data_IF_389564371739
#
_entry.id   IF_389564371739
#
_cell.length_a   1.000
_cell.length_b   1.000
_cell.length_c   1.000
_cell.angle_alpha   90.00
_cell.angle_beta   90.00
_cell.angle_gamma   90.00
#
_symmetry.space_group_name_H-M   'P 1'
#
loop_
_entity.id
_entity.type
_entity.pdbx_description
1 polymer ?
#
# COMPACT_ATOMS: atom_id res chain seq x y z
N UNK A 1 37.00 -72.23 -33.32
CA UNK A 1 35.56 -71.66 -33.12
C UNK A 1 35.69 -71.42 -31.92
N UNK A 2 34.94 -69.95 -31.64
CA UNK A 2 34.45 -69.34 -30.12
C UNK A 2 35.91 -68.23 -29.89
N UNK A 3 35.34 -67.32 -29.89
CA UNK A 3 35.97 -65.70 -29.89
C UNK A 3 34.89 -65.30 -28.64
N UNK A 4 35.31 -64.21 -27.81
CA UNK A 4 34.29 -63.32 -27.03
C UNK A 4 34.16 -63.72 -25.60
N UNK A 5 34.96 -62.85 -24.94
CA UNK A 5 34.20 -62.05 -23.44
C UNK A 5 35.25 -61.69 -22.25
N UNK A 6 36.02 -60.94 -23.26
CA UNK A 6 36.80 -59.95 -21.85
C UNK A 6 36.72 -58.40 -23.07
N UNK A 7 36.02 -58.12 -22.24
CA UNK A 7 36.49 -56.09 -22.64
C UNK A 7 34.46 -55.22 -22.45
N UNK A 8 33.63 -55.68 -21.22
CA UNK A 8 32.57 -55.21 -21.02
C UNK A 8 32.78 -53.88 -19.64
N UNK A 9 33.90 -54.31 -18.80
CA UNK A 9 33.95 -53.80 -17.18
C UNK A 9 34.61 -52.05 -17.34
N UNK A 10 35.50 -52.10 -18.33
CA UNK A 10 36.30 -50.63 -18.34
C UNK A 10 35.57 -49.50 -18.81
N UNK A 11 34.22 -49.56 -19.80
CA UNK A 11 33.78 -48.56 -20.17
C UNK A 11 32.65 -48.20 -19.37
N UNK A 12 32.11 -48.86 -18.28
CA UNK A 12 30.92 -48.04 -17.21
C UNK A 12 32.16 -46.99 -16.19
N UNK A 13 32.87 -46.98 -15.84
CA UNK A 13 33.27 -46.38 -15.08
C UNK A 13 33.90 -45.06 -15.68
N UNK A 14 34.17 -44.76 -16.86
CA UNK A 14 34.40 -43.59 -17.56
C UNK A 14 33.22 -42.52 -18.01
N UNK A 15 31.90 -43.44 -18.07
CA UNK A 15 30.79 -42.95 -17.99
C UNK A 15 29.93 -42.01 -17.44
N UNK A 16 30.49 -42.11 -15.74
CA UNK A 16 29.96 -41.90 -14.63
C UNK A 16 30.49 -40.51 -14.10
N UNK A 17 31.38 -39.67 -14.91
CA UNK A 17 32.32 -38.44 -14.34
C UNK A 17 31.66 -37.74 -14.96
N UNK A 18 30.77 -37.28 -16.08
CA UNK A 18 30.03 -36.58 -17.35
C UNK A 18 29.32 -35.99 -17.18
N UNK A 19 28.54 -36.40 -15.86
CA UNK A 19 26.96 -35.87 -15.84
C UNK A 19 27.13 -34.92 -14.63
N UNK A 20 27.89 -34.03 -14.06
CA UNK A 20 27.69 -32.70 -13.76
C UNK A 20 27.03 -31.18 -14.06
N UNK A 21 26.07 -31.81 -14.36
CA UNK A 21 25.27 -30.31 -15.28
C UNK A 21 25.85 -29.51 -14.31
N UNK A 22 25.43 -28.38 -14.36
CA UNK A 22 25.76 -26.77 -12.86
C UNK A 22 24.22 -27.03 -12.25
N UNK A 23 25.64 -27.37 -10.82
CA UNK A 23 24.66 -27.48 -9.57
C UNK A 23 23.40 -26.18 -10.05
N UNK A 24 22.14 -26.96 -9.53
CA UNK A 24 21.38 -25.77 -9.65
C UNK A 24 21.55 -25.04 -8.41
N UNK A 25 21.16 -23.08 -8.05
CA UNK A 25 21.61 -22.56 -7.27
C UNK A 25 20.74 -23.35 -6.38
N UNK A 26 21.63 -23.16 -5.14
CA UNK A 26 20.66 -23.61 -4.12
C UNK A 26 19.93 -22.51 -3.21
N UNK A 27 18.79 -22.77 -3.47
CA UNK A 27 17.77 -22.34 -2.73
C UNK A 27 17.39 -21.75 -1.83
N UNK A 28 17.60 -20.52 -1.29
CA UNK A 28 17.83 -20.05 -0.19
C UNK A 28 16.53 -20.08 0.64
N UNK A 29 15.88 -20.46 1.82
CA UNK A 29 15.01 -20.36 2.32
C UNK A 29 14.45 -19.32 2.81
N UNK A 30 12.78 -19.26 2.26
CA UNK A 30 12.73 -17.40 2.22
C UNK A 30 11.48 -17.65 4.01
N UNK A 31 11.86 -16.93 4.11
CA UNK A 31 11.12 -16.02 5.54
C UNK A 31 9.59 -16.03 4.61
N UNK A 32 8.42 -16.08 5.06
CA UNK A 32 7.48 -15.97 5.04
C UNK A 32 6.59 -14.83 5.62
N UNK A 33 6.43 -13.27 5.76
CA UNK A 33 6.03 -12.56 6.16
C UNK A 33 4.62 -12.34 6.01
N UNK A 34 3.57 -13.00 5.75
CA UNK A 34 1.95 -13.40 5.43
C UNK A 34 1.73 -12.63 6.75
N UNK A 35 1.03 -11.80 6.78
CA UNK A 35 0.03 -10.89 8.50
C UNK A 35 -0.89 -12.03 8.77
N UNK A 36 -1.45 -13.03 8.20
CA UNK A 36 -2.35 -14.10 8.50
C UNK A 36 -2.08 -14.89 9.81
N UNK A 37 -0.34 -15.06 9.89
CA UNK A 37 0.18 -15.81 11.45
C UNK A 37 0.25 -14.56 12.07
N UNK A 38 0.24 -14.91 13.40
CA UNK A 38 0.78 -14.38 14.39
C UNK A 38 2.11 -14.08 14.20
N UNK A 39 3.01 -13.54 15.18
CA UNK A 39 4.50 -13.39 15.44
C UNK A 39 5.14 -14.58 16.35
N UNK A 40 6.23 -15.03 15.85
CA UNK A 40 6.41 -16.21 16.70
C UNK A 40 6.69 -15.43 18.06
N UNK A 41 6.07 -16.33 19.16
CA UNK A 41 5.95 -16.12 20.74
C UNK A 41 7.42 -16.22 20.91
N UNK A 42 8.19 -17.27 20.73
CA UNK A 42 9.57 -17.89 21.05
C UNK A 42 10.33 -17.46 20.89
N UNK A 43 10.51 -15.96 19.43
CA UNK A 43 11.08 -15.57 19.07
C UNK A 43 11.44 -14.36 20.06
N UNK A 44 13.05 -13.73 20.30
CA UNK A 44 13.10 -12.61 21.57
C UNK A 44 12.20 -11.32 21.19
N UNK A 45 11.57 -10.88 21.66
CA UNK A 45 11.30 -9.46 21.42
C UNK A 45 12.67 -8.42 20.70
N UNK A 46 13.09 -8.50 20.22
CA UNK A 46 14.37 -7.99 19.37
C UNK A 46 14.25 -6.90 18.09
N UNK A 47 13.80 -6.04 18.04
CA UNK A 47 13.56 -4.58 17.51
C UNK A 47 14.91 -4.64 16.20
N UNK A 48 15.07 -4.42 15.14
CA UNK A 48 16.37 -4.19 14.28
C UNK A 48 15.85 -3.60 13.33
N UNK A 49 16.86 -2.67 12.44
CA UNK A 49 16.75 -2.73 10.96
C UNK A 49 17.75 -3.33 10.02
N UNK A 50 17.38 -3.88 8.95
CA UNK A 50 18.37 -4.30 8.54
C UNK A 50 18.25 -4.23 6.70
N UNK A 51 19.25 -3.94 5.90
CA UNK A 51 18.62 -4.31 4.15
C UNK A 51 18.19 -5.38 3.65
N UNK A 52 18.07 -5.52 2.66
CA UNK A 52 17.18 -7.07 1.85
C UNK A 52 17.85 -7.95 1.73
N UNK A 53 18.02 -8.77 2.12
CA UNK A 53 18.63 -9.79 2.56
C UNK A 53 18.03 -10.90 1.85
N UNK A 54 18.72 -11.90 1.24
CA UNK A 54 17.82 -12.81 0.36
C UNK A 54 16.83 -13.68 0.95
N UNK A 55 17.21 -14.10 2.19
CA UNK A 55 16.23 -14.71 3.09
C UNK A 55 14.93 -14.01 3.27
N UNK A 56 14.84 -12.72 3.10
CA UNK A 56 13.46 -11.76 3.24
C UNK A 56 13.22 -10.98 1.80
N UNK A 57 13.59 -11.41 0.80
CA UNK A 57 12.46 -11.35 0.00
C UNK A 57 11.73 -11.50 -0.28
N UNK A 58 10.99 -12.70 -0.35
CA UNK A 58 9.72 -12.80 -0.61
C UNK A 58 8.49 -12.16 0.57
N UNK A 59 9.25 -11.91 2.03
CA UNK A 59 8.67 -11.11 2.78
C UNK A 59 8.82 -9.55 2.70
N UNK A 60 9.53 -8.98 1.89
CA UNK A 60 9.84 -7.80 1.40
C UNK A 60 8.60 -7.45 0.50
N UNK A 61 8.47 -8.43 -0.56
CA UNK A 61 7.04 -8.40 -1.38
C UNK A 61 6.01 -8.19 -0.79
N UNK A 62 5.74 -9.27 -0.06
CA UNK A 62 4.19 -9.36 0.39
C UNK A 62 3.97 -8.62 0.91
N UNK A 63 5.14 -7.80 1.90
CA UNK A 63 4.79 -6.68 3.11
C UNK A 63 4.56 -5.60 2.41
N UNK A 64 5.17 -4.86 0.82
CA UNK A 64 4.69 -3.87 -0.24
C UNK A 64 3.11 -4.40 -0.53
N UNK A 65 3.26 -5.60 -1.22
CA UNK A 65 2.19 -5.51 -1.77
C UNK A 65 0.49 -5.36 -0.71
N UNK A 66 0.54 -6.12 0.79
CA UNK A 66 0.10 -5.64 1.96
C UNK A 66 -0.50 -4.56 2.19
N UNK A 67 1.18 -3.44 1.90
CA UNK A 67 0.68 -2.01 2.22
C UNK A 67 -0.40 -1.14 1.37
N UNK A 68 -0.12 -1.80 0.05
CA UNK A 68 -1.00 -1.22 -0.90
C UNK A 68 -2.81 -1.84 -0.76
N UNK A 69 -2.77 -3.22 -0.29
CA UNK A 69 -4.51 -3.60 0.54
C UNK A 69 -4.88 -2.79 1.43
N UNK A 70 -3.93 -2.38 2.83
CA UNK A 70 -4.09 -1.30 3.28
C UNK A 70 -4.58 0.64 3.07
N UNK A 71 -4.06 0.50 2.05
CA UNK A 71 -4.37 1.93 0.98
C UNK A 71 -5.55 1.81 0.51
N UNK A 72 -5.69 0.42 -0.13
CA UNK A 72 -6.60 0.06 -0.52
C UNK A 72 -7.76 0.20 0.77
N UNK A 73 -8.17 -0.82 1.90
CA UNK A 73 -9.18 -0.56 2.63
C UNK A 73 -9.17 1.37 3.22
N UNK A 74 -8.28 1.93 3.35
CA UNK A 74 -8.57 3.18 3.73
C UNK A 74 -8.70 4.31 2.56
N UNK A 75 -8.79 3.55 1.77
CA UNK A 75 -9.71 4.10 0.31
C UNK A 75 -10.97 3.47 0.41
N UNK A 76 -11.50 2.45 0.58
CA UNK A 76 -13.01 1.92 0.48
C UNK A 76 -13.45 2.70 1.93
N UNK A 77 -12.83 3.23 3.23
CA UNK A 77 -13.25 3.38 4.02
C UNK A 77 -13.31 5.34 4.06
N UNK A 78 -12.98 5.56 3.18
CA UNK A 78 -12.93 7.22 2.66
C UNK A 78 -14.35 7.33 1.81
N UNK A 79 -14.10 6.32 0.75
CA UNK A 79 -15.31 6.26 -0.53
C UNK A 79 -16.59 6.23 0.11
N UNK A 80 -16.61 5.10 1.08
CA UNK A 80 -18.18 5.41 1.85
C UNK A 80 -18.15 6.01 2.91
N UNK A 81 -17.66 6.67 3.35
CA UNK A 81 -18.17 7.99 3.88
C UNK A 81 -18.35 9.61 2.86
N UNK A 82 -18.39 9.16 2.00
CA UNK A 82 -18.53 10.04 0.77
C UNK A 82 -20.27 10.48 0.87
N UNK A 83 -20.18 11.81 0.32
CA UNK A 83 -21.67 12.41 0.82
C UNK A 83 -22.53 12.47 -0.57
N UNK A 84 -21.65 11.97 -1.30
CA UNK A 84 -22.11 11.13 -3.08
C UNK A 84 -23.11 10.18 -2.37
N UNK A 85 -22.04 8.98 -1.89
CA UNK A 85 -22.72 7.75 -1.13
C UNK A 85 -24.51 8.05 -0.32
N UNK A 86 -24.31 8.91 0.51
CA UNK A 86 -25.53 9.45 0.97
C UNK A 86 -26.54 9.92 0.44
N UNK A 87 -26.46 10.67 -0.28
CA UNK A 87 -27.25 11.54 -1.54
C UNK A 87 -27.86 10.31 -2.29
N UNK A 88 -27.12 9.24 -2.89
CA UNK A 88 -27.71 8.42 -3.35
C UNK A 88 -28.54 7.42 -2.99
N UNK A 89 -28.57 6.43 -1.36
CA UNK A 89 -28.83 6.24 -0.52
C UNK A 89 -30.07 7.09 0.07
N UNK A 90 -30.16 8.17 0.19
CA UNK A 90 -31.40 9.38 0.48
C UNK A 90 -32.30 9.34 -0.52
N UNK A 91 -31.73 9.58 -1.91
CA UNK A 91 -32.02 9.67 -2.71
C UNK A 91 -33.30 8.36 -3.15
N UNK A 92 -32.73 6.94 -3.39
CA UNK A 92 -33.55 5.82 -3.39
C UNK A 92 -34.50 5.41 -2.17
N UNK A 93 -34.10 6.16 -1.38
CA UNK A 93 -35.01 5.70 0.12
C UNK A 93 -36.70 6.67 -0.42
N UNK A 94 -35.76 8.20 -0.80
CA UNK A 94 -37.34 8.70 -1.09
C UNK A 94 -38.35 8.46 -2.21
N UNK A 95 -37.29 8.12 -3.34
CA UNK A 95 -37.94 6.94 -4.34
C UNK A 95 -39.09 6.09 -3.78
N UNK A 96 -38.40 5.49 -2.89
CA UNK A 96 -39.33 3.82 -2.45
C UNK A 96 -40.24 4.52 -1.41
N UNK A 97 -39.87 5.50 -1.04
CA UNK A 97 -40.86 6.05 0.64
C UNK A 97 -42.23 6.63 -0.43
N UNK A 98 -42.10 7.37 -1.42
CA UNK A 98 -42.73 8.81 -1.79
C UNK A 98 -44.23 7.75 -2.16
N UNK A 99 -44.37 6.82 -2.81
CA UNK A 99 -45.70 6.39 -3.23
C UNK A 99 -46.36 5.65 -1.99
N UNK A 100 -45.53 5.09 -1.05
CA UNK A 100 -46.20 4.34 0.16
C UNK A 100 -46.12 4.73 1.43
N UNK A 101 -45.90 6.17 1.54
CA UNK A 101 -46.58 6.93 2.61
C UNK A 101 -47.59 7.55 3.07
N UNK A 102 -48.64 7.19 3.67
CA UNK A 102 -49.65 7.83 4.11
C UNK A 102 -49.59 9.30 4.79
N UNK A 103 -49.65 10.25 4.80
CA UNK A 103 -49.74 11.70 4.99
C UNK A 103 -50.47 11.99 5.32
N UNK A 104 -50.46 12.26 6.63
CA UNK A 104 -51.51 13.27 8.12
C UNK A 104 -51.96 14.16 7.10
N UNK A 105 -53.46 14.25 6.73
CA UNK A 105 -54.01 15.68 6.29
C UNK A 105 -53.47 17.02 6.98
N UNK A 106 -52.94 17.62 6.04
CA UNK A 106 -52.30 19.05 6.75
C UNK A 106 -53.07 20.00 6.97
N UNK A 107 -54.37 19.67 6.56
CA UNK A 107 -55.99 21.27 6.99
C UNK A 107 -56.90 19.96 8.20
N UNK A 108 -56.79 20.61 9.11
CA UNK A 108 -58.19 19.82 9.98
C UNK A 108 -59.29 19.86 9.66
N UNK A 109 -59.23 18.45 9.54
CA UNK A 109 -61.25 18.11 9.34
C UNK A 109 -61.45 17.99 11.07
N UNK A 110 -61.30 19.20 11.77
CA UNK A 110 -61.89 19.11 13.55
C UNK A 110 -61.37 18.36 14.18
N UNK A 111 -60.15 17.26 14.24
CA UNK A 111 -60.43 16.35 15.45
C UNK A 111 -58.65 15.89 15.85
N UNK A 112 -57.88 16.69 14.65
CA UNK A 112 -56.24 16.59 15.32
C UNK A 112 -55.49 18.14 14.62
N UNK A 113 -55.84 18.76 15.39
CA UNK A 113 -54.78 19.95 15.05
C UNK A 113 -53.37 19.28 15.78
N UNK A 114 -52.23 19.17 14.33
CA UNK A 114 -50.93 19.28 14.58
C UNK A 114 -50.23 20.22 15.10
N UNK A 115 -50.02 20.40 16.66
CA UNK A 115 -49.51 21.78 16.95
C UNK A 115 -48.34 21.77 17.27
N UNK A 116 -47.73 20.76 17.02
CA UNK A 116 -46.29 20.64 16.85
C UNK A 116 -45.19 19.50 15.83
N UNK A 117 -44.25 19.86 15.12
CA UNK A 117 -43.22 19.18 14.44
C UNK A 117 -42.89 17.84 15.24
N UNK A 118 -43.24 17.35 16.62
CA UNK A 118 -43.24 15.69 17.27
C UNK A 118 -44.57 15.63 17.20
N UNK A 119 -45.70 16.01 17.13
CA UNK A 119 -46.48 15.40 16.95
C UNK A 119 -46.76 14.92 15.35
N UNK A 120 -46.72 15.70 15.15
CA UNK A 120 -46.78 15.73 13.37
C UNK A 120 -45.76 13.77 12.73
N UNK A 121 -44.42 13.96 13.29
CA UNK A 121 -43.84 13.04 13.64
C UNK A 121 -44.55 11.79 13.88
N UNK A 122 -44.79 11.56 14.87
CA UNK A 122 -45.35 10.40 16.00
C UNK A 122 -46.58 9.78 15.02
N UNK A 123 -47.51 11.22 14.25
CA UNK A 123 -48.99 10.87 13.39
C UNK A 123 -47.90 10.76 12.08
N UNK A 124 -47.52 10.50 11.35
CA UNK A 124 -46.93 10.24 10.63
C UNK A 124 -45.78 8.49 10.53
N UNK A 125 -45.52 8.70 11.82
CA UNK A 125 -44.86 7.33 12.30
C UNK A 125 -45.63 6.22 12.70
N UNK A 126 -47.08 6.24 13.65
CA UNK A 126 -48.35 5.55 13.70
C UNK A 126 -48.67 4.34 12.07
N UNK A 127 -49.24 4.95 11.22
CA UNK A 127 -50.18 4.50 10.60
C UNK A 127 -48.65 3.51 9.30
N UNK A 128 -47.76 4.54 9.13
CA UNK A 128 -46.74 3.85 8.38
C UNK A 128 -45.93 2.87 9.26
N UNK A 129 -45.52 2.79 10.31
CA UNK A 129 -45.06 2.09 10.89
C UNK A 129 -44.08 0.85 10.20
N UNK A 130 -45.13 -0.22 9.52
CA UNK A 130 -44.32 -1.38 8.62
C UNK A 130 -43.98 -0.45 7.43
N UNK A 131 -44.32 -0.02 6.49
CA UNK A 131 -43.67 0.83 5.79
C UNK A 131 -42.27 1.41 6.24
N UNK A 132 -42.04 2.04 7.11
CA UNK A 132 -40.81 2.47 7.54
C UNK A 132 -39.74 1.42 7.88
N UNK A 133 -40.38 0.25 8.84
CA UNK A 133 -39.64 -0.96 9.03
C UNK A 133 -38.99 -1.35 7.14
N UNK A 134 -40.36 -1.76 6.53
CA UNK A 134 -39.42 -2.21 5.09
C UNK A 134 -38.72 -1.43 4.61
N UNK A 135 -39.13 0.35 4.33
CA UNK A 135 -37.96 1.25 3.92
C UNK A 135 -36.77 0.78 5.04
N UNK A 136 -36.50 0.98 5.81
CA UNK A 136 -35.26 0.32 7.03
C UNK A 136 -34.37 -0.86 6.16
N UNK A 137 -35.16 -2.17 5.87
CA UNK A 137 -35.02 -2.83 5.25
C UNK A 137 -34.29 -2.73 4.01
N UNK A 138 -35.11 -2.17 3.39
CA UNK A 138 -34.73 -1.54 1.71
C UNK A 138 -33.55 -0.80 1.80
N UNK A 139 -33.41 0.29 3.11
CA UNK A 139 -31.80 1.05 3.23
C UNK A 139 -30.57 -0.09 3.68
N UNK A 140 -30.65 -0.70 4.30
CA UNK A 140 -29.94 -1.92 4.65
C UNK A 140 -29.49 -2.54 3.25
N UNK A 141 -30.53 -3.01 2.73
CA UNK A 141 -29.96 -3.83 1.71
C UNK A 141 -29.07 -2.76 0.21
N UNK A 142 -29.99 -1.79 -0.03
CA UNK A 142 -29.58 -0.78 -0.93
C UNK A 142 -27.95 -0.48 -0.57
N UNK A 143 -27.68 -0.11 0.54
CA UNK A 143 -26.45 0.40 0.96
C UNK A 143 -25.48 -0.84 0.74
N UNK A 144 -25.73 -2.23 0.95
CA UNK A 144 -24.56 -3.14 0.66
C UNK A 144 -24.22 -3.45 -0.19
N UNK A 145 -25.71 -2.88 -1.52
CA UNK A 145 -25.53 -2.85 -3.03
C UNK A 145 -23.96 -1.77 -2.85
N UNK A 146 -24.42 -0.49 -2.57
CA UNK A 146 -23.61 0.47 -3.28
C UNK A 146 -22.60 0.20 -2.45
N UNK A 147 -21.99 -0.57 -1.30
CA UNK A 147 -21.08 -0.48 -0.60
C UNK A 147 -20.09 -1.30 -1.40
N UNK A 148 -20.77 -2.22 -2.26
CA UNK A 148 -20.12 -3.42 -2.97
C UNK A 148 -19.81 -3.27 -4.33
N UNK A 149 -20.30 -2.26 -5.01
CA UNK A 149 -20.58 -1.84 -6.36
C UNK A 149 -18.93 -0.74 -6.15
N UNK A 150 -19.09 0.17 -4.95
CA UNK A 150 -17.75 1.10 -4.27
C UNK A 150 -16.55 0.35 -4.35
N UNK A 151 -16.94 -0.67 -3.50
CA UNK A 151 -15.21 -1.43 -3.06
C UNK A 151 -14.96 -1.87 -4.36
N UNK A 152 -15.78 -2.60 -5.39
CA UNK A 152 -15.20 -3.07 -6.22
C UNK A 152 -14.12 -1.91 -7.14
N UNK A 153 -14.42 -0.74 -7.18
CA UNK A 153 -14.12 0.20 -7.97
C UNK A 153 -12.62 0.54 -7.09
N UNK A 154 -12.50 0.59 -5.91
CA UNK A 154 -11.31 0.71 -5.24
C UNK A 154 -10.48 -0.59 -5.59
N UNK A 155 -11.12 -2.04 -5.57
CA UNK A 155 -10.27 -3.59 -5.76
C UNK A 155 -9.75 -3.38 -6.82
N UNK A 156 -10.13 -3.03 -8.28
CA UNK A 156 -9.94 -3.02 -9.36
C UNK A 156 -8.71 -1.90 -9.73
N UNK A 157 -8.89 -0.94 -9.30
CA UNK A 157 -7.63 0.17 -8.97
C UNK A 157 -6.16 -0.52 -8.37
N UNK A 158 -6.42 -1.04 -7.31
CA UNK A 158 -5.54 -1.13 -6.45
C UNK A 158 -4.93 -2.87 -6.77
N UNK A 159 -5.88 -3.44 -7.19
CA UNK A 159 -5.38 -4.71 -8.09
C UNK A 159 -4.45 -4.56 -9.42
N UNK A 160 -4.29 -3.68 -10.07
CA UNK A 160 -3.48 -2.98 -11.60
C UNK A 160 -2.52 -3.20 -10.77
N UNK A 161 -2.28 -2.18 -9.50
CA UNK A 161 -0.89 -2.10 -8.96
C UNK A 161 -0.33 -3.18 -8.68
N UNK A 162 -1.30 -3.82 -7.41
CA UNK A 162 -0.45 -5.19 -7.44
C UNK A 162 0.05 -6.22 -7.79
N UNK A 163 -0.75 -6.63 -8.83
CA UNK A 163 -0.51 -7.45 -9.92
C UNK A 163 0.77 -6.72 -10.97
N UNK A 164 1.27 -5.62 -10.65
CA UNK A 164 2.34 -4.82 -11.39
C UNK A 164 3.40 -5.19 -10.52
N UNK A 165 3.51 -5.10 -9.72
CA UNK A 165 4.61 -5.31 -8.30
C UNK A 165 5.04 -6.89 -8.52
N UNK A 166 4.03 -7.77 -8.59
CA UNK A 166 3.91 -9.30 -8.67
C UNK A 166 4.59 -9.99 -9.46
N UNK A 167 3.82 -9.54 -10.71
CA UNK A 167 4.63 -9.91 -12.03
C UNK A 167 5.84 -9.29 -12.00
N UNK A 168 6.32 -8.05 -11.96
CA UNK A 168 7.02 -7.52 -12.32
C UNK A 168 8.50 -7.65 -10.77
N UNK A 169 7.89 -9.19 -10.20
CA UNK A 169 8.86 -9.49 -8.89
C UNK A 169 9.55 -8.27 -8.06
N UNK A 170 8.73 -7.29 -7.80
CA UNK A 170 9.19 -6.36 -7.00
C UNK A 170 10.11 -5.38 -7.63
N UNK A 171 10.24 -5.21 -8.92
CA UNK A 171 10.88 -4.49 -9.94
C UNK A 171 10.83 -2.83 -9.44
N UNK A 172 9.64 -2.27 -9.95
CA UNK A 172 8.74 -1.22 -9.72
C UNK A 172 8.87 -0.51 -8.37
N UNK A 173 9.09 -1.71 -7.31
CA UNK A 173 9.68 -1.04 -6.14
C UNK A 173 10.85 -0.67 -5.66
N UNK A 174 11.84 -1.78 -5.77
CA UNK A 174 12.54 -2.09 -5.31
C UNK A 174 14.10 -1.80 -6.59
N UNK A 175 13.51 -1.39 -7.62
CA UNK A 175 14.59 -1.01 -8.90
C UNK A 175 15.47 -2.19 -9.36
N UNK A 176 15.00 -3.75 -8.82
CA UNK A 176 15.54 -4.65 -8.81
C UNK A 176 14.80 -6.41 -9.01
N UNK A 177 14.76 -6.82 -9.24
CA UNK A 177 13.82 -8.25 -9.42
C UNK A 177 14.28 -9.09 -7.86
N UNK A 178 13.74 -9.32 -7.41
CA UNK A 178 13.80 -9.79 -6.03
C UNK A 178 14.37 -11.58 -6.46
N UNK A 179 13.89 -12.11 -7.20
CA UNK A 179 14.43 -13.51 -7.92
C UNK A 179 15.37 -13.62 -8.50
N UNK A 180 15.73 -12.37 -8.63
CA UNK A 180 17.25 -12.37 -9.04
C UNK A 180 18.75 -12.65 -7.95
N UNK A 181 18.36 -11.98 -6.82
CA UNK A 181 18.52 -11.99 -5.52
C UNK A 181 18.55 -13.59 -4.57
N UNK A 182 17.74 -14.20 -4.77
CA UNK A 182 17.18 -15.58 -4.18
C UNK A 182 18.11 -16.48 -5.28
N UNK A 183 18.24 -16.79 -6.40
CA UNK A 183 18.63 -17.14 -7.27
C UNK A 183 20.12 -17.09 -7.71
N UNK A 184 20.48 -15.97 -7.25
CA UNK A 184 22.17 -15.42 -8.07
C UNK A 184 22.74 -15.01 -7.08
N UNK A 185 22.40 -14.57 -5.48
CA UNK A 185 23.23 -13.51 -5.22
C UNK A 185 23.65 -12.10 -6.05
N UNK A 186 23.12 -11.58 -6.90
CA UNK A 186 23.53 -10.86 -8.25
C UNK A 186 22.82 -9.43 -8.44
N UNK A 187 21.74 -8.74 -7.25
CA UNK A 187 22.08 -7.50 -7.12
C UNK A 187 23.17 -6.67 -6.92
N UNK A 188 23.02 -5.25 -7.43
CA UNK A 188 23.81 -4.67 -7.46
C UNK A 188 23.92 -4.45 -5.87
N UNK A 189 24.66 -4.59 -5.06
CA UNK A 189 24.94 -3.74 -3.58
C UNK A 189 24.26 -2.93 -3.29
N UNK A 190 24.83 -1.59 -3.92
CA UNK A 190 23.98 -0.03 -3.62
C UNK A 190 22.75 -0.11 -3.45
N UNK A 191 22.13 -0.61 -4.86
CA UNK A 191 20.34 -0.99 -5.01
C UNK A 191 19.37 -1.99 -3.49
N UNK A 192 20.63 -3.05 -3.26
CA UNK A 192 19.80 -3.72 -1.71
C UNK A 192 20.29 -2.84 -0.37
N UNK A 193 21.05 -1.70 -0.55
CA UNK A 193 21.28 -0.68 0.65
C UNK A 193 20.10 0.41 0.49
N UNK A 194 19.44 0.63 -0.73
CA UNK A 194 18.38 1.37 -0.92
C UNK A 194 16.94 1.02 -0.15
N UNK A 195 16.64 -0.23 0.30
CA UNK A 195 15.99 -0.54 0.80
C UNK A 195 16.14 -0.81 2.60
N UNK A 196 15.68 -0.38 3.02
CA UNK A 196 15.59 -0.68 4.82
C UNK A 196 14.00 -1.69 5.33
N UNK A 197 14.28 -2.76 6.17
CA UNK A 197 13.70 -3.28 6.59
C UNK A 197 13.56 -3.04 8.07
N UNK A 198 12.37 -3.10 8.94
CA UNK A 198 12.34 -3.62 10.29
C UNK A 198 11.54 -4.96 10.57
N UNK A 199 12.25 -5.29 11.11
CA UNK A 199 12.48 -6.60 11.80
C UNK A 199 11.90 -6.64 13.32
N UNK A 200 10.78 -7.65 13.42
CA UNK A 200 10.85 -7.68 15.10
C UNK A 200 10.15 -8.81 15.11
N UNK A 201 10.91 -9.79 16.12
CA UNK A 201 10.72 -10.84 16.94
C UNK A 201 10.79 -11.95 15.13
N UNK A 202 12.03 -11.83 14.70
CA UNK A 202 12.24 -12.04 13.52
C UNK A 202 11.70 -11.77 12.11
N UNK A 203 10.32 -10.99 12.09
CA UNK A 203 9.30 -11.37 11.32
C UNK A 203 9.62 -9.95 10.71
N UNK A 204 9.16 -9.33 9.45
CA UNK A 204 9.84 -7.92 9.21
C UNK A 204 8.08 -6.88 8.93
N UNK A 205 8.17 -6.47 9.75
CA UNK A 205 6.87 -5.35 10.46
C UNK A 205 7.04 -4.47 9.68
N UNK A 206 7.88 -3.31 9.22
CA UNK A 206 8.01 -2.20 8.34
C UNK A 206 9.12 -2.14 6.96
N UNK A 207 9.15 -1.59 6.01
CA UNK A 207 9.74 -1.41 5.08
C UNK A 207 9.63 -0.05 4.10
N UNK A 208 11.00 0.54 3.81
CA UNK A 208 11.17 1.85 3.15
C UNK A 208 11.90 1.37 1.83
N UNK A 209 11.95 1.68 0.74
CA UNK A 209 12.89 1.76 -0.39
C UNK A 209 13.11 3.08 -1.17
N UNK A 210 14.12 3.66 -1.09
CA UNK A 210 14.43 4.66 -1.89
C UNK A 210 14.93 5.21 -3.09
N UNK A 211 14.87 5.38 -4.22
CA UNK A 211 15.23 5.01 -5.43
C UNK A 211 15.86 6.57 -5.91
N UNK A 212 16.75 7.32 -6.46
CA UNK A 212 16.95 7.97 -7.48
C UNK A 212 16.18 8.70 -8.56
N UNK A 213 15.54 9.84 -8.61
CA UNK A 213 14.69 10.19 -9.70
C UNK A 213 15.74 10.44 -11.14
N UNK A 214 15.72 9.55 -12.05
CA UNK A 214 16.58 9.70 -13.29
C UNK A 214 16.34 10.83 -14.19
N UNK A 215 14.52 11.60 -13.84
CA UNK A 215 14.30 12.24 -14.56
C UNK A 215 15.07 13.46 -14.33
N UNK A 216 14.25 14.03 -12.93
CA UNK A 216 14.15 14.87 -12.13
C UNK A 216 15.98 15.08 -11.66
N UNK A 217 16.60 14.65 -11.27
CA UNK A 217 18.36 14.66 -10.72
C UNK A 217 18.85 14.95 -11.83
N UNK A 218 19.96 16.17 -11.31
CA UNK A 218 20.77 16.68 -12.85
C UNK A 218 22.34 16.28 -11.89
N UNK A 219 23.15 16.52 -12.47
CA UNK A 219 24.51 16.70 -11.94
C UNK A 219 24.57 17.35 -10.96
N UNK A 220 24.16 17.91 -10.39
CA UNK A 220 24.28 19.47 -9.48
C UNK A 220 23.21 18.97 -8.26
N UNK A 221 22.01 18.56 -8.62
CA UNK A 221 21.44 18.49 -7.65
C UNK A 221 20.50 16.66 -7.53
N UNK A 222 20.38 16.44 -6.33
CA UNK A 222 19.85 14.81 -6.14
C UNK A 222 18.14 14.72 -6.20
N UNK A 223 17.78 14.41 -6.76
CA UNK A 223 16.02 14.12 -6.34
C UNK A 223 15.78 12.80 -5.97
N UNK A 224 15.57 11.77 -4.87
CA UNK A 224 15.19 10.68 -4.65
C UNK A 224 13.55 10.74 -4.32
N UNK A 225 13.20 9.31 -4.77
CA UNK A 225 12.08 9.30 -4.35
C UNK A 225 11.56 7.96 -3.89
N UNK A 226 11.27 8.13 -2.78
CA UNK A 226 10.09 6.72 -1.65
C UNK A 226 8.91 6.21 -2.64
N UNK A 227 9.65 5.06 -2.95
CA UNK A 227 9.13 4.10 -4.09
C UNK A 227 7.76 3.28 -3.52
N UNK A 228 8.46 2.76 -1.76
CA UNK A 228 7.48 2.12 -0.83
C UNK A 228 8.07 2.40 0.60
N UNK A 229 6.66 2.78 0.97
CA UNK A 229 7.05 2.98 2.67
C UNK A 229 5.92 2.49 3.41
N UNK A 230 5.46 1.50 4.68
CA UNK A 230 4.41 1.23 4.99
C UNK A 230 5.23 0.40 6.60
N UNK A 231 4.09 0.38 7.48
CA UNK A 231 4.45 -0.39 8.52
C UNK A 231 3.02 -1.59 8.54
N UNK A 232 3.07 -2.75 9.33
CA UNK A 232 1.42 -3.05 9.96
C UNK A 232 1.16 -1.99 10.54
N UNK A 233 -0.65 -2.41 10.33
CA UNK A 233 -1.10 -1.66 10.91
C UNK A 233 -1.39 -1.64 12.22
N UNK A 234 -1.15 -2.11 13.32
CA UNK A 234 -0.53 -2.45 14.74
C UNK A 234 0.15 -1.86 15.30
N UNK A 235 1.30 -1.68 14.61
CA UNK A 235 2.97 -0.36 14.54
C UNK A 235 2.39 0.69 13.49
N UNK A 236 1.19 1.53 13.60
CA UNK A 236 0.95 2.30 12.83
C UNK A 236 1.18 3.42 13.80
N UNK A 237 1.07 3.60 15.14
CA UNK A 237 1.16 4.37 16.27
C UNK A 237 2.66 4.48 17.16
N UNK A 238 3.38 3.72 16.64
CA UNK A 238 4.56 3.19 17.40
C UNK A 238 5.88 4.10 17.13
N UNK A 239 5.59 4.90 16.11
CA UNK A 239 6.92 5.66 15.93
C UNK A 239 7.60 5.36 14.61
N UNK A 240 7.18 4.30 14.12
CA UNK A 240 7.81 3.13 13.03
C UNK A 240 8.05 4.23 11.38
N UNK A 241 6.67 4.26 11.60
CA UNK A 241 6.85 5.36 9.63
C UNK A 241 7.85 6.83 9.96
N UNK A 242 7.99 7.32 10.99
CA UNK A 242 8.57 8.60 11.38
C UNK A 242 9.85 8.19 11.31
N UNK A 243 10.85 6.73 11.72
CA UNK A 243 11.92 6.37 12.16
C UNK A 243 12.45 5.76 10.16
N UNK A 244 11.27 5.62 9.54
CA UNK A 244 11.65 4.79 8.60
C UNK A 244 11.69 6.19 7.12
N UNK A 245 11.27 7.39 7.60
CA UNK A 245 11.49 8.74 6.95
C UNK A 245 12.63 9.42 7.26
N UNK A 246 12.85 9.26 8.79
CA UNK A 246 14.22 9.56 9.05
C UNK A 246 16.00 9.26 8.31
N UNK A 247 15.12 7.57 8.05
CA UNK A 247 15.86 6.73 7.40
C UNK A 247 16.24 7.28 5.65
N UNK A 248 14.80 7.02 5.50
CA UNK A 248 14.98 7.53 3.84
C UNK A 248 16.01 8.75 3.62
N UNK A 249 16.00 10.00 4.67
CA UNK A 249 16.66 11.11 4.70
C UNK A 249 17.88 10.83 4.77
N UNK A 250 18.34 10.46 5.33
CA UNK A 250 19.88 9.77 5.58
C UNK A 250 20.32 9.02 4.75
N UNK A 251 19.78 8.32 3.66
CA UNK A 251 20.05 7.50 2.37
C UNK A 251 19.77 8.25 1.34
N UNK A 252 18.98 9.08 1.22
CA UNK A 252 19.20 10.14 0.04
C UNK A 252 20.49 11.04 0.07
N UNK A 253 21.04 11.35 1.60
CA UNK A 253 22.38 12.37 1.54
C UNK A 253 23.61 11.21 1.28
N UNK A 254 23.26 9.76 1.86
CA UNK A 254 24.62 9.04 1.54
C UNK A 254 24.33 8.38 -0.72
N UNK A 255 22.99 8.77 -0.64
CA UNK A 255 22.79 8.73 -2.33
C UNK A 255 23.82 9.60 -3.14
N UNK A 256 23.56 11.23 -2.58
CA UNK A 256 23.76 12.00 -2.96
C UNK A 256 25.57 12.07 -3.14
N UNK A 257 26.04 11.61 -2.00
CA UNK A 257 27.37 11.21 -1.83
C UNK A 257 27.98 10.30 -2.93
N UNK A 258 27.89 9.61 -2.83
CA UNK A 258 28.24 8.50 -3.67
C UNK A 258 28.39 8.39 -5.50
N UNK A 259 26.81 9.41 -5.45
CA UNK A 259 27.00 9.31 -7.04
C UNK A 259 27.54 10.91 -7.29
N UNK A 260 28.03 11.94 -6.37
CA UNK A 260 29.15 13.15 -6.20
C UNK A 260 27.60 14.15 -6.67
N UNK A 261 26.59 14.08 -6.02
CA UNK A 261 25.66 15.20 -6.69
C UNK A 261 25.10 15.52 -5.40
N UNK A 262 26.38 16.52 -4.68
CA UNK A 262 26.01 17.07 -3.63
C UNK A 262 26.36 18.43 -3.45
N UNK A 263 26.14 18.91 -5.09
CA UNK A 263 26.37 20.71 -4.81
C UNK A 263 25.77 21.65 -4.64
N UNK A 264 24.21 21.44 -4.99
CA UNK A 264 23.09 22.44 -4.42
C UNK A 264 21.96 22.16 -3.88
N UNK A 265 21.52 20.60 -4.38
CA UNK A 265 20.16 20.81 -3.45
C UNK A 265 19.92 19.21 -3.44
N UNK A 266 19.22 18.80 -2.69
CA UNK A 266 18.96 17.26 -2.14
C UNK A 266 17.70 17.45 -1.91
N UNK A 267 16.72 16.39 -2.92
CA UNK A 267 14.72 16.57 -2.59
C UNK A 267 14.77 14.93 -2.28
N UNK A 268 14.11 14.86 -1.10
CA UNK A 268 13.23 13.47 -1.06
C UNK A 268 12.22 13.55 -1.04
N UNK A 269 11.22 13.22 -2.28
CA UNK A 269 9.94 12.69 -2.77
C UNK A 269 8.89 12.35 -2.51
N UNK A 270 8.07 11.78 -2.05
CA UNK A 270 6.90 10.84 -1.26
C UNK A 270 5.53 11.44 -2.13
N UNK A 271 5.04 10.36 -2.53
CA UNK A 271 3.96 10.17 -3.61
C UNK A 271 2.62 9.42 -2.20
N UNK A 272 1.62 10.53 -1.80
CA UNK A 272 0.41 9.69 -0.85
C UNK A 272 -0.60 10.27 -1.13
N UNK A 273 -1.47 9.50 -1.00
CA UNK A 273 -3.26 9.55 -1.55
C UNK A 273 -3.88 10.68 -0.26
N UNK A 274 -4.88 11.30 -1.23
CA UNK A 274 -5.35 12.53 -0.79
C UNK A 274 -6.02 12.33 0.69
N UNK A 275 -6.61 11.02 0.43
CA UNK A 275 -7.36 10.29 2.01
C UNK A 275 -6.39 9.63 3.18
N UNK A 276 -5.03 9.44 2.99
CA UNK A 276 -4.41 8.74 3.83
C UNK A 276 -3.83 10.07 4.82
N UNK A 277 -4.79 10.50 5.79
CA UNK A 277 -4.62 11.36 7.18
C UNK A 277 -3.40 11.25 7.86
N UNK A 278 -3.59 9.66 7.85
CA UNK A 278 -2.20 9.03 8.66
C UNK A 278 -0.83 9.64 8.41
N UNK A 279 -0.83 9.15 7.32
CA UNK A 279 0.77 9.85 6.70
C UNK A 279 1.03 11.12 6.47
N UNK A 280 0.44 12.16 5.99
CA UNK A 280 -0.10 13.22 6.22
C UNK A 280 0.77 14.31 7.26
N UNK A 281 -0.10 13.26 8.22
CA UNK A 281 0.24 13.70 9.85
C UNK A 281 1.43 13.58 9.78
N UNK A 282 2.28 12.52 9.94
CA UNK A 282 3.59 12.37 9.65
C UNK A 282 4.64 12.80 9.00
N UNK A 283 4.08 12.87 7.65
CA UNK A 283 4.85 14.10 7.09
C UNK A 283 4.96 15.64 7.25
N UNK A 284 4.19 16.54 7.84
CA UNK A 284 4.13 17.26 8.43
C UNK A 284 5.12 17.15 9.51
N UNK A 285 5.28 16.31 10.45
CA UNK A 285 5.91 16.50 11.74
C UNK A 285 7.23 16.49 11.38
N UNK A 286 7.60 15.33 9.98
CA UNK A 286 8.71 15.30 9.61
C UNK A 286 9.02 16.50 8.46
N UNK A 287 8.69 17.47 8.43
CA UNK A 287 9.01 18.87 7.41
C UNK A 287 8.96 18.99 6.41
N UNK A 288 8.19 17.49 5.66
CA UNK A 288 7.25 17.28 4.52
C UNK A 288 6.25 18.62 4.08
N UNK A 289 6.74 19.14 3.22
CA UNK A 289 5.71 19.65 2.17
C UNK A 289 4.90 19.68 1.29
N UNK A 290 3.86 19.75 0.93
CA UNK A 290 2.89 19.51 -0.15
C UNK A 290 3.54 20.12 -1.56
N UNK A 291 4.21 19.61 -2.18
CA UNK A 291 4.51 20.35 -3.50
C UNK A 291 3.65 20.28 -5.10
N UNK A 292 3.04 19.52 -4.82
CA UNK A 292 1.73 19.06 -6.46
C UNK A 292 0.75 18.15 -5.84
N UNK A 293 -0.63 18.61 -6.45
CA UNK A 293 -1.66 17.79 -6.43
C UNK A 293 -2.08 17.08 -7.72
N UNK A 294 -1.91 16.28 -7.92
CA UNK A 294 -2.32 15.59 -9.44
C UNK A 294 -3.70 14.60 -9.38
N UNK A 295 -4.24 14.21 -10.40
CA UNK A 295 -5.55 13.80 -10.39
C UNK A 295 -4.81 12.11 -10.48
N UNK A 296 -5.37 11.20 -9.84
CA UNK A 296 -5.28 9.82 -10.15
C UNK A 296 -5.70 9.29 -11.37
N UNK A 297 -4.94 9.40 -12.70
CA UNK A 297 -5.00 9.46 -13.78
C UNK A 297 -5.21 7.94 -14.47
N UNK A 298 -5.50 7.01 -13.35
CA UNK A 298 -5.28 5.43 -13.44
C UNK A 298 -6.82 5.18 -13.53
N UNK A 299 -7.60 6.13 -12.60
CA UNK A 299 -9.08 5.67 -12.41
C UNK A 299 -9.96 7.19 -12.18
N UNK A 300 -10.70 7.48 -13.48
CA UNK A 300 -11.70 8.76 -14.08
C UNK A 300 -12.93 8.69 -12.74
N UNK A 301 -13.27 7.63 -12.31
CA UNK A 301 -13.99 7.54 -11.21
C UNK A 301 -13.76 7.73 -9.44
N UNK A 302 -12.93 7.42 -9.67
CA UNK A 302 -12.34 7.59 -7.98
C UNK A 302 -12.05 9.17 -8.40
N UNK A 303 -10.96 9.23 -9.08
CA UNK A 303 -10.92 11.04 -8.86
C UNK A 303 -11.59 12.13 -9.21
N UNK A 304 -12.32 11.76 -10.36
CA UNK A 304 -13.60 12.56 -10.29
C UNK A 304 -14.84 12.76 -9.65
N UNK A 305 -15.77 11.36 -9.32
CA UNK A 305 -16.42 11.49 -8.68
C UNK A 305 -16.36 11.65 -6.67
N UNK A 306 -15.17 10.49 -6.71
CA UNK A 306 -14.72 10.76 -5.53
C UNK A 306 -14.16 11.97 -5.07
N UNK A 307 -13.08 12.60 -5.34
CA UNK A 307 -12.24 13.29 -5.67
C UNK A 307 -10.93 13.08 -4.83
N UNK A 308 -10.42 11.73 -4.90
CA UNK A 308 -9.36 11.10 -4.87
C UNK A 308 -7.92 11.49 -5.98
N UNK A 309 -7.21 12.12 -5.02
CA UNK A 309 -6.67 13.19 -5.40
C UNK A 309 -5.06 12.40 -5.46
N UNK A 310 -3.94 12.21 -6.03
CA UNK A 310 -2.38 12.22 -5.68
C UNK A 310 -1.75 12.95 -5.27
N UNK A 311 -0.90 12.93 -4.26
CA UNK A 311 0.03 14.60 -3.24
C UNK A 311 0.76 14.03 -3.41
N UNK A 312 1.96 15.01 -3.98
CA UNK A 312 3.47 14.77 -3.94
C UNK A 312 3.65 15.47 -3.11
N UNK A 313 4.11 15.30 -2.03
CA UNK A 313 4.96 15.66 -0.56
C UNK A 313 6.40 15.56 -0.89
N UNK A 314 7.23 16.20 -0.52
CA UNK A 314 8.62 16.57 -0.46
C UNK A 314 9.34 17.51 0.70
N UNK A 315 10.63 17.15 0.89
CA UNK A 315 11.90 17.76 1.95
C UNK A 315 12.72 18.07 1.21
N UNK A 316 13.20 19.36 1.32
CA UNK A 316 14.76 19.78 1.00
C UNK A 316 15.63 19.90 1.64
N UNK A 317 16.62 19.29 1.78
CA UNK A 317 17.74 19.66 2.72
C UNK A 317 19.24 20.14 1.72
N UNK A 318 19.74 20.79 2.29
CA UNK A 318 21.55 21.32 2.15
C UNK A 318 22.03 20.57 2.71
N UNK A 319 22.97 20.03 1.61
CA UNK A 319 24.36 19.67 2.34
C UNK A 319 25.32 20.39 2.18
N UNK A 320 25.87 20.82 3.56
CA UNK A 320 27.04 21.34 3.69
C UNK A 320 28.42 20.83 3.11
N UNK A 321 28.78 21.98 2.30
CA UNK A 321 30.07 21.33 1.53
C UNK A 321 31.26 20.87 2.84
N UNK A 322 31.79 19.54 3.00
CA UNK A 322 33.30 19.79 3.86
C UNK A 322 34.05 20.83 4.29
N UNK A 323 33.97 21.81 2.81
CA UNK A 323 35.58 22.53 3.32
C UNK A 323 35.16 23.77 4.31
N UNK A 324 33.92 24.08 5.16
CA UNK A 324 33.75 24.94 6.34
C UNK A 324 34.19 24.15 7.60
N UNK A 325 34.61 22.91 8.26
CA UNK A 325 34.54 22.21 8.83
C UNK A 325 36.26 21.98 8.97
N UNK A 326 37.30 23.22 8.41
CA UNK A 326 38.53 23.22 9.13
C UNK A 326 38.63 24.19 10.34
#
# INVERSE_FOLDING_TARGET
>A
MAKKRSNANANSKAKAEEQSGPRAPATVEQVDASLDKPLNADAPPTIYQTAIKPTLASAALNLSVDFLKQQQSLCNSHLIRSPLIALADILFLVIYLAPRLEYPPLRASSATSVSSVSAYLVHLWRPNKMTLLSAGLFTVMLTSVVFTLVSRLSDTFFRTKIDEIVNGNGDVVFGFKLNDIVRQARADPESLRNTSMVVYRETPIALVSVSENQVLSTPDSLVATVNTIGCRRVYVKSGILEDLLDWAMVRTKQLGASAGKTGNSMKLLIEIYSFDKGMKDVLRKKGFSLISVGKAQENRLLSGLFGVKRELWGVQFHVAKNDDLK
#
